data_IF_151246591291
#
_entry.id   IF_151246591291
#
_cell.length_a   1.000
_cell.length_b   1.000
_cell.length_c   1.000
_cell.angle_alpha   90.00
_cell.angle_beta   90.00
_cell.angle_gamma   90.00
#
_symmetry.space_group_name_H-M   'P 1'
#
loop_
_entity.id
_entity.type
_entity.pdbx_description
1 polymer ?
#
# COMPACT_ATOMS: atom_id res chain seq x y z
N UNK A 1 33.85 22.88 11.87
CA UNK A 1 32.84 23.44 10.39
C UNK A 1 32.04 22.35 10.56
N UNK A 2 32.07 20.49 10.68
CA UNK A 2 31.50 19.49 10.63
C UNK A 2 30.78 19.00 11.98
N UNK A 3 31.58 19.47 13.02
CA UNK A 3 30.88 19.38 14.17
C UNK A 3 29.02 19.45 14.82
N UNK A 4 28.70 20.59 13.63
CA UNK A 4 27.67 21.35 13.81
C UNK A 4 26.16 20.27 13.57
N UNK A 5 26.78 19.63 12.44
CA UNK A 5 25.66 18.57 11.78
C UNK A 5 26.23 16.83 12.73
N UNK A 6 26.78 16.67 13.31
CA UNK A 6 27.20 15.35 14.08
C UNK A 6 25.71 14.68 14.80
N UNK A 7 24.90 15.55 15.20
CA UNK A 7 23.64 15.25 16.33
C UNK A 7 22.56 14.82 14.93
N UNK A 8 22.37 15.29 13.47
CA UNK A 8 21.76 15.14 12.60
C UNK A 8 21.82 13.89 11.93
N UNK A 9 23.47 13.70 11.68
CA UNK A 9 24.15 12.39 10.78
C UNK A 9 23.76 11.40 12.11
N UNK A 10 23.65 11.62 13.69
CA UNK A 10 23.82 10.52 14.39
C UNK A 10 22.22 10.06 14.23
N UNK A 11 21.35 10.93 14.24
CA UNK A 11 19.99 10.69 14.15
C UNK A 11 19.23 9.98 13.26
N UNK A 12 19.89 10.32 11.96
CA UNK A 12 19.64 9.86 10.43
C UNK A 12 20.27 8.43 10.33
N UNK A 13 21.01 8.13 11.31
CA UNK A 13 21.64 6.59 11.20
C UNK A 13 20.69 5.63 11.78
N UNK A 14 20.51 6.65 13.57
CA UNK A 14 19.49 5.25 14.32
C UNK A 14 18.27 5.38 13.11
N UNK A 15 17.46 6.34 12.80
CA UNK A 15 16.40 5.88 11.96
C UNK A 15 16.39 5.09 10.88
N UNK A 16 18.01 4.93 10.14
CA UNK A 16 18.07 3.80 8.69
C UNK A 16 18.09 2.32 9.78
N UNK A 17 18.85 2.58 10.89
CA UNK A 17 18.88 1.16 11.96
C UNK A 17 17.57 0.69 11.86
N UNK A 18 16.58 1.33 12.83
CA UNK A 18 15.12 1.16 12.70
C UNK A 18 14.30 0.66 11.66
N UNK A 19 14.98 1.54 10.57
CA UNK A 19 13.81 1.20 9.18
C UNK A 19 14.23 -0.27 8.80
N UNK A 20 15.90 -0.38 8.51
CA UNK A 20 16.23 -1.65 8.62
C UNK A 20 15.48 -3.18 9.56
N UNK A 21 14.68 -2.49 10.69
CA UNK A 21 14.44 -3.79 11.50
C UNK A 21 13.31 -3.95 11.21
N UNK A 22 12.78 -2.48 11.07
CA UNK A 22 11.04 -2.46 10.84
C UNK A 22 11.19 -3.56 9.52
N UNK A 23 11.87 -3.41 8.25
CA UNK A 23 11.75 -4.30 7.25
C UNK A 23 12.20 -5.49 7.45
N UNK A 24 13.17 -6.12 8.54
CA UNK A 24 13.10 -7.30 8.59
C UNK A 24 11.92 -7.80 9.07
N UNK A 25 11.05 -6.90 10.00
CA UNK A 25 9.89 -7.68 10.45
C UNK A 25 8.34 -7.92 9.40
N UNK A 26 8.38 -6.73 8.40
CA UNK A 26 8.16 -7.02 7.33
C UNK A 26 8.17 -8.12 6.41
N UNK A 27 9.24 -8.77 6.10
CA UNK A 27 9.84 -9.80 5.43
C UNK A 27 9.35 -11.00 6.35
N UNK A 28 9.48 -10.97 7.41
CA UNK A 28 9.41 -12.26 8.40
C UNK A 28 7.58 -12.69 8.16
N UNK A 29 6.79 -11.52 8.50
CA UNK A 29 5.83 -11.61 8.26
C UNK A 29 4.88 -11.98 6.92
N UNK A 30 5.74 -11.56 5.80
CA UNK A 30 5.16 -12.23 4.27
C UNK A 30 5.79 -13.09 4.10
N UNK A 31 6.82 -13.70 4.43
CA UNK A 31 7.20 -15.08 4.21
C UNK A 31 6.37 -16.22 4.86
N UNK A 32 5.29 -16.05 6.16
CA UNK A 32 4.63 -16.93 6.53
C UNK A 32 3.13 -17.04 6.43
N UNK A 33 2.78 -16.00 5.28
CA UNK A 33 1.67 -15.77 5.02
C UNK A 33 1.32 -16.16 3.69
N UNK A 34 0.63 -17.21 3.20
CA UNK A 34 0.22 -17.69 1.54
C UNK A 34 -0.14 -16.53 1.02
N UNK A 35 -0.99 -15.65 1.21
CA UNK A 35 -1.83 -14.71 0.85
C UNK A 35 -0.90 -13.52 0.13
N UNK A 36 -0.14 -12.86 0.87
CA UNK A 36 1.21 -12.06 0.24
C UNK A 36 2.18 -12.82 -0.27
N UNK A 37 2.55 -14.01 -0.05
CA UNK A 37 3.40 -14.75 -1.10
C UNK A 37 2.92 -14.72 -2.93
N UNK A 38 1.56 -15.13 -2.53
CA UNK A 38 0.95 -15.36 -3.67
C UNK A 38 1.16 -14.02 -4.50
N UNK A 39 0.43 -12.48 -3.69
CA UNK A 39 0.01 -11.25 -4.17
C UNK A 39 1.84 -10.92 -5.08
N UNK A 40 3.19 -11.41 -4.36
CA UNK A 40 3.81 -11.09 -4.57
C UNK A 40 4.75 -11.88 -5.98
N UNK A 41 3.75 -12.69 -6.54
CA UNK A 41 3.93 -13.40 -7.67
C UNK A 41 3.95 -12.28 -8.99
N UNK A 42 2.74 -10.88 -8.56
CA UNK A 42 2.51 -10.14 -9.54
C UNK A 42 3.71 -9.45 -9.97
N UNK A 43 4.65 -8.95 -10.98
CA UNK A 43 5.18 -7.94 -11.40
C UNK A 43 4.89 -6.53 -10.75
N UNK A 44 6.07 -6.41 -9.79
CA UNK A 44 5.59 -4.78 -9.13
C UNK A 44 4.98 -5.11 -7.74
N UNK A 45 4.88 -6.07 -7.20
CA UNK A 45 4.13 -6.16 -5.77
C UNK A 45 5.47 -6.93 -4.94
N UNK A 46 5.89 -5.68 -4.42
CA UNK A 46 6.99 -6.56 -3.02
C UNK A 46 6.30 -6.50 -1.83
N UNK A 47 7.20 -6.73 -0.84
CA UNK A 47 6.70 -7.22 0.55
C UNK A 47 5.63 -6.41 1.13
N UNK A 48 6.10 -5.08 1.11
CA UNK A 48 5.25 -3.78 1.60
C UNK A 48 3.91 -4.20 1.11
N UNK A 49 4.04 -3.60 -0.44
CA UNK A 49 2.46 -3.60 -0.79
C UNK A 49 1.43 -4.75 -0.66
N UNK A 50 2.23 -5.46 -0.90
CA UNK A 50 1.44 -6.93 -0.63
C UNK A 50 0.99 -7.22 0.98
N UNK A 51 2.03 -6.73 1.76
CA UNK A 51 1.42 -6.80 3.19
C UNK A 51 0.05 -5.88 3.79
N UNK A 52 0.82 -4.75 2.88
CA UNK A 52 -0.57 -3.38 2.96
C UNK A 52 -1.58 -3.19 2.50
N UNK A 53 -1.88 -4.26 1.23
CA UNK A 53 -3.12 -4.98 1.11
C UNK A 53 -3.57 -5.87 1.66
N UNK A 54 -3.19 -6.74 2.27
CA UNK A 54 -3.63 -7.81 3.06
C UNK A 54 -4.11 -7.08 4.15
N UNK A 55 -3.91 -6.02 4.65
CA UNK A 55 -3.92 -5.69 5.99
C UNK A 55 -5.40 -4.42 6.13
N UNK A 56 -5.09 -3.99 4.44
CA UNK A 56 -6.40 -3.22 4.71
C UNK A 56 -7.55 -3.94 3.70
N UNK A 57 -7.60 -5.10 3.03
CA UNK A 57 -8.57 -5.79 2.79
C UNK A 57 -9.21 -6.49 4.19
N UNK A 58 -8.20 -6.66 5.12
CA UNK A 58 -8.43 -7.98 6.29
C UNK A 58 -9.68 -9.22 5.87
N UNK A 59 -10.43 -8.78 6.04
CA UNK A 59 -11.77 -9.79 5.16
C UNK A 59 -12.20 -9.57 4.15
N UNK A 60 -11.53 -10.55 3.05
CA UNK A 60 -12.41 -10.35 1.63
C UNK A 60 -13.67 -10.59 1.81
N UNK A 61 -14.27 -11.62 2.29
CA UNK A 61 -15.99 -11.74 2.27
C UNK A 61 -16.47 -10.56 2.63
N UNK A 62 -16.30 -9.38 3.43
CA UNK A 62 -16.92 -7.94 3.21
C UNK A 62 -17.29 -7.32 1.87
N UNK A 63 -16.81 -7.69 0.77
CA UNK A 63 -16.76 -7.49 -0.30
C UNK A 63 -17.86 -8.72 -1.44
N UNK A 64 -18.97 -8.04 -1.69
CA UNK A 64 -19.74 -9.14 -2.38
C UNK A 64 -19.23 -9.50 -3.60
N UNK A 65 -18.65 -8.14 -4.49
CA UNK A 65 -18.00 -8.50 -5.52
C UNK A 65 -16.88 -8.25 -5.47
N UNK A 66 -15.68 -8.82 -6.27
CA UNK A 66 -14.18 -8.53 -6.13
C UNK A 66 -13.98 -7.08 -7.15
N UNK A 67 -15.00 -6.46 -7.62
CA UNK A 67 -14.67 -5.35 -8.62
C UNK A 67 -14.59 -4.34 -7.25
N UNK A 68 -15.57 -4.13 -6.61
CA UNK A 68 -15.62 -3.65 -5.30
C UNK A 68 -14.23 -3.18 -4.66
N UNK A 69 -13.37 -3.95 -4.62
CA UNK A 69 -12.66 -3.27 -4.11
C UNK A 69 -11.58 -2.40 -4.42
N UNK A 70 -11.36 -2.36 -5.68
CA UNK A 70 -10.97 -1.14 -6.17
C UNK A 70 -11.54 -0.07 -5.99
N UNK A 71 -12.88 0.44 -6.22
CA UNK A 71 -13.42 1.54 -5.72
C UNK A 71 -13.24 1.88 -4.22
N UNK A 72 -12.72 0.29 -3.09
CA UNK A 72 -12.66 0.65 -1.94
C UNK A 72 -11.16 1.17 -2.30
N UNK A 73 -9.93 1.12 -2.75
CA UNK A 73 -8.98 1.13 -2.64
C UNK A 73 -8.66 2.72 -3.59
N UNK A 74 -9.72 3.30 -4.32
CA UNK A 74 -9.61 4.66 -5.09
C UNK A 74 -9.08 4.17 -6.49
N UNK A 75 -8.65 3.13 -6.59
CA UNK A 75 -8.32 2.72 -7.47
C UNK A 75 -9.04 2.66 -9.45
N UNK A 76 -10.87 2.85 -8.79
CA UNK A 76 -11.39 3.10 -10.08
C UNK A 76 -11.42 4.58 -10.85
N UNK A 77 -11.62 4.73 -11.98
CA UNK A 77 -11.74 6.16 -12.74
C UNK A 77 -12.75 6.32 -11.89
N UNK A 78 -12.80 8.14 -12.17
CA UNK A 78 -14.30 9.30 -11.65
C UNK A 78 -14.80 8.43 -12.84
N UNK A 79 -16.55 8.70 -12.51
CA UNK A 79 -17.53 8.51 -13.88
C UNK A 79 -18.38 9.36 -13.53
N UNK A 80 -18.72 10.58 -13.99
CA UNK A 80 -19.44 11.67 -14.16
C UNK A 80 -20.93 11.81 -15.31
N UNK A 81 -21.75 11.01 -14.78
CA UNK A 81 -23.03 10.47 -15.38
C UNK A 81 -24.40 11.29 -15.05
N UNK A 82 -24.54 12.22 -16.46
CA UNK A 82 -25.92 13.09 -16.11
C UNK A 82 -26.86 13.44 -17.18
N UNK A 83 -28.09 12.48 -16.72
CA UNK A 83 -28.78 13.07 -19.09
C UNK A 83 -28.21 11.80 -19.49
N UNK A 84 -28.09 12.48 -20.49
CA UNK A 84 -27.14 11.90 -21.56
C UNK A 84 -25.74 12.16 -21.71
N UNK A 85 -25.38 12.61 -20.64
CA UNK A 85 -23.85 12.72 -20.58
C UNK A 85 -22.81 11.51 -19.42
N UNK A 86 -22.28 10.66 -20.37
CA UNK A 86 -21.53 9.70 -19.72
C UNK A 86 -19.84 9.63 -19.70
N UNK A 87 -19.20 10.38 -19.07
CA UNK A 87 -17.51 10.62 -19.19
C UNK A 87 -16.87 10.28 -17.97
N UNK A 88 -16.01 9.14 -18.49
CA UNK A 88 -14.60 8.62 -17.95
C UNK A 88 -13.84 9.44 -17.40
N UNK A 89 -13.26 9.85 -16.39
CA UNK A 89 -11.95 10.47 -15.65
C UNK A 89 -10.60 9.53 -15.60
N UNK A 90 -10.34 10.57 -14.69
CA UNK A 90 -8.86 10.28 -14.25
C UNK A 90 -8.69 8.97 -12.70
N UNK A 91 -8.31 8.37 -12.42
CA UNK A 91 -8.30 7.72 -11.33
C UNK A 91 -8.36 8.07 -9.85
N UNK A 92 -9.58 8.07 -9.26
CA UNK A 92 -9.77 8.86 -8.39
C UNK A 92 -8.93 8.93 -7.11
N UNK A 93 -7.76 7.77 -6.48
CA UNK A 93 -7.10 8.08 -5.73
C UNK A 93 -8.05 8.61 -4.68
N UNK A 94 -9.10 8.18 -4.44
CA UNK A 94 -9.87 8.48 -3.00
C UNK A 94 -10.32 6.94 -2.34
N UNK A 95 -10.34 6.17 -1.78
CA UNK A 95 -10.48 5.39 -0.75
C UNK A 95 -11.66 5.33 -0.26
N UNK A 96 -11.87 4.60 0.67
CA UNK A 96 -12.74 4.37 1.94
C UNK A 96 -11.89 5.62 2.98
N UNK A 97 -12.61 6.42 3.24
CA UNK A 97 -12.79 7.77 4.26
C UNK A 97 -12.81 7.66 5.64
#
# INVERSE_FOLDING_TARGET
MLGIFEPLLQMHRCLRENLADLHRLVLRAVRVDPICRRLMTMPGIGPVTALTYRATIDDPKRFRRSRSVGAYLGLTPRRYQSGEVDRVGRITKVGDS
#
